data_IF_283006675888
#
_entry.id   IF_283006675888
#
_cell.length_a   1.000
_cell.length_b   1.000
_cell.length_c   1.000
_cell.angle_alpha   90.00
_cell.angle_beta   90.00
_cell.angle_gamma   90.00
#
_symmetry.space_group_name_H-M   'P 1'
#
loop_
_entity.id
_entity.type
_entity.pdbx_description
1 polymer ?
#
# COMPACT_ATOMS: atom_id res chain seq x y z
N UNK A 1 4.43 -23.20 66.90
CA UNK A 1 5.12 -22.50 65.74
C UNK A 1 5.11 -21.13 66.64
N UNK A 2 6.05 -20.31 66.51
CA UNK A 2 6.04 -19.05 67.01
C UNK A 2 5.17 -18.05 65.99
N UNK A 3 4.26 -17.16 67.13
CA UNK A 3 3.37 -16.24 66.17
C UNK A 3 4.47 -15.47 65.41
N UNK A 4 5.73 -14.78 65.97
CA UNK A 4 6.64 -14.04 65.12
C UNK A 4 7.35 -15.04 63.85
N UNK A 5 7.05 -15.98 63.18
CA UNK A 5 7.85 -16.92 62.84
C UNK A 5 6.70 -16.83 61.70
N UNK A 6 5.12 -17.23 61.91
CA UNK A 6 4.16 -16.88 60.95
C UNK A 6 4.12 -15.57 60.38
N UNK A 7 4.10 -14.39 61.27
CA UNK A 7 4.02 -13.52 60.61
C UNK A 7 5.44 -12.74 59.86
N UNK A 8 6.52 -13.73 59.59
CA UNK A 8 7.24 -13.06 58.69
C UNK A 8 7.19 -14.14 57.48
N UNK A 9 6.73 -15.56 57.82
CA UNK A 9 6.28 -16.09 56.73
C UNK A 9 4.77 -15.35 55.92
N UNK A 10 4.14 -15.37 56.24
CA UNK A 10 2.67 -15.15 55.68
C UNK A 10 3.25 -13.44 54.76
N UNK A 11 4.26 -12.40 55.69
CA UNK A 11 4.66 -11.50 55.13
C UNK A 11 5.51 -11.88 53.41
N UNK A 12 6.43 -12.56 53.95
CA UNK A 12 6.96 -13.07 52.34
C UNK A 12 6.39 -13.63 51.39
N UNK A 13 5.33 -14.50 51.90
CA UNK A 13 4.22 -14.67 50.48
C UNK A 13 3.78 -13.94 49.60
N UNK A 14 3.33 -12.72 50.92
CA UNK A 14 2.27 -11.68 50.37
C UNK A 14 3.44 -10.59 49.75
N UNK A 15 4.49 -10.40 50.00
CA UNK A 15 5.37 -9.74 49.20
C UNK A 15 5.80 -10.65 47.66
N UNK A 16 6.00 -11.79 47.97
CA UNK A 16 6.44 -12.39 46.46
C UNK A 16 4.96 -12.29 45.29
N UNK A 17 3.82 -12.77 46.30
CA UNK A 17 2.45 -12.89 45.00
C UNK A 17 2.34 -11.38 44.89
N UNK A 18 2.54 -9.87 45.73
CA UNK A 18 2.33 -8.66 44.99
C UNK A 18 3.59 -8.32 43.92
N UNK A 19 5.30 -9.03 44.64
CA UNK A 19 6.33 -8.63 43.10
C UNK A 19 5.11 -9.59 41.78
N UNK A 20 4.78 -11.08 42.00
CA UNK A 20 4.17 -11.54 41.01
C UNK A 20 2.96 -11.10 40.02
N UNK A 21 2.24 -10.05 41.04
CA UNK A 21 1.35 -9.49 40.43
C UNK A 21 1.46 -7.97 39.81
N UNK A 22 2.85 -7.78 39.79
CA UNK A 22 3.43 -6.63 39.48
C UNK A 22 3.61 -6.49 38.04
N UNK A 23 4.28 -8.21 37.55
CA UNK A 23 4.45 -8.58 36.18
C UNK A 23 3.42 -8.91 35.37
N UNK A 24 2.18 -8.24 36.25
CA UNK A 24 1.05 -8.80 35.01
C UNK A 24 0.53 -7.54 34.65
N UNK A 25 0.50 -6.30 35.34
CA UNK A 25 0.04 -5.20 34.71
C UNK A 25 0.67 -4.34 33.80
N UNK A 26 1.50 -5.32 32.80
CA UNK A 26 1.29 -4.71 31.37
C UNK A 26 0.12 -4.79 30.37
N UNK A 27 -0.47 -3.12 30.70
CA UNK A 27 -1.82 -2.77 29.78
C UNK A 27 -0.90 -2.52 28.51
N UNK A 28 -1.05 -3.26 27.30
CA UNK A 28 -0.84 -3.42 26.07
C UNK A 28 -1.93 -2.98 25.27
N UNK A 29 -1.59 -1.28 25.66
CA UNK A 29 -2.68 -0.82 24.97
C UNK A 29 -2.62 -1.09 23.29
N UNK A 30 -4.26 -1.21 23.01
CA UNK A 30 -4.14 -1.60 21.65
C UNK A 30 -3.39 -0.69 20.78
N UNK A 31 -2.58 -0.61 19.87
CA UNK A 31 -1.76 -0.23 19.13
C UNK A 31 -2.41 0.76 18.16
N UNK A 32 -3.15 0.25 17.45
CA UNK A 32 -5.00 0.25 17.31
C UNK A 32 -6.39 0.24 17.47
N UNK A 33 -6.63 1.52 17.33
CA UNK A 33 -8.50 1.29 18.11
C UNK A 33 -8.71 0.56 16.98
N UNK A 34 -10.11 0.09 17.19
CA UNK A 34 -11.00 -0.60 16.48
C UNK A 34 -11.89 -0.17 15.96
N UNK A 35 -11.87 0.76 15.44
CA UNK A 35 -12.40 1.53 14.83
C UNK A 35 -11.50 1.26 13.44
N UNK A 36 -12.53 1.75 12.20
CA UNK A 36 -12.01 1.82 10.47
C UNK A 36 -11.33 2.90 10.43
N UNK A 37 -10.12 2.59 9.64
CA UNK A 37 -9.50 3.81 9.61
C UNK A 37 -9.56 4.35 7.98
N UNK A 38 -10.17 5.19 7.53
CA UNK A 38 -10.30 5.49 6.01
C UNK A 38 -9.91 7.06 5.20
N UNK A 39 -9.97 7.27 4.47
CA UNK A 39 -10.22 8.51 3.66
C UNK A 39 -10.46 9.58 4.51
N UNK A 40 -9.82 10.62 4.96
CA UNK A 40 -10.28 11.85 5.38
C UNK A 40 -10.04 11.72 7.07
N UNK A 41 -10.14 10.18 7.31
CA UNK A 41 -10.09 9.81 8.97
C UNK A 41 -8.92 11.19 9.59
N UNK A 42 -8.74 11.67 10.79
CA UNK A 42 -7.77 12.20 11.91
C UNK A 42 -6.99 11.28 12.65
N UNK A 43 -6.15 11.73 13.40
CA UNK A 43 -5.80 11.59 14.98
C UNK A 43 -4.84 10.15 15.29
N UNK A 44 -4.45 9.88 16.11
CA UNK A 44 -3.82 9.05 16.63
C UNK A 44 -3.57 7.74 15.78
N UNK A 45 -4.81 7.19 15.15
CA UNK A 45 -4.78 6.24 14.58
C UNK A 45 -4.38 6.05 13.35
N UNK A 46 -4.26 7.35 12.75
CA UNK A 46 -3.60 7.45 11.57
C UNK A 46 -2.11 8.00 11.71
N UNK A 47 -1.68 8.56 12.56
CA UNK A 47 -0.53 8.65 12.88
C UNK A 47 0.11 7.77 12.82
N UNK A 48 0.20 6.69 13.47
CA UNK A 48 0.99 5.25 13.90
C UNK A 48 0.19 4.78 12.82
N UNK A 49 -0.37 4.68 11.73
CA UNK A 49 -0.36 4.01 10.29
C UNK A 49 0.43 4.91 9.81
N UNK A 50 0.65 6.33 9.54
CA UNK A 50 1.75 6.68 8.76
C UNK A 50 3.54 6.57 8.85
N UNK A 51 3.24 6.29 10.73
CA UNK A 51 4.40 5.91 11.17
C UNK A 51 4.97 4.71 10.70
N UNK A 52 3.86 3.93 10.74
CA UNK A 52 4.47 2.14 10.38
C UNK A 52 4.66 2.24 8.81
N UNK A 53 3.80 2.57 8.11
CA UNK A 53 3.81 2.30 6.76
C UNK A 53 5.11 3.70 6.50
N UNK A 54 5.56 4.44 6.93
CA UNK A 54 6.85 5.01 7.09
C UNK A 54 8.15 4.18 7.23
N UNK A 55 8.42 3.42 8.16
CA UNK A 55 9.30 2.84 8.90
C UNK A 55 8.86 1.43 7.45
N UNK A 56 8.40 1.12 7.42
CA UNK A 56 8.05 -0.35 5.71
C UNK A 56 8.42 0.16 5.06
N UNK A 57 8.37 1.64 4.30
CA UNK A 57 9.36 2.40 3.04
C UNK A 57 7.91 2.79 2.65
N UNK A 58 6.77 2.59 2.44
CA UNK A 58 5.33 2.45 1.98
C UNK A 58 4.79 3.57 1.90
N UNK A 59 5.54 4.86 2.90
CA UNK A 59 4.70 5.95 3.18
C UNK A 59 6.46 7.20 3.01
N UNK A 60 6.22 8.23 2.83
CA UNK A 60 7.24 9.22 1.94
C UNK A 60 6.84 10.79 2.79
N UNK A 61 5.61 11.05 3.27
CA UNK A 61 4.98 12.15 3.85
C UNK A 61 5.61 12.35 5.06
N UNK A 62 5.10 13.54 5.56
CA UNK A 62 5.16 13.87 7.74
C UNK A 62 4.06 12.82 7.99
N UNK A 63 4.25 12.79 8.91
CA UNK A 63 3.28 11.60 10.25
C UNK A 63 2.29 12.79 11.10
N UNK A 64 1.59 13.62 10.27
CA UNK A 64 0.93 14.49 10.74
C UNK A 64 -0.63 14.17 11.15
N UNK A 65 -1.02 12.72 11.14
CA UNK A 65 -2.28 12.15 11.49
C UNK A 65 -3.40 12.18 10.74
N UNK A 66 -2.97 13.24 9.29
CA UNK A 66 -4.29 13.11 8.58
C UNK A 66 -4.07 12.32 6.95
N UNK A 67 -5.23 11.32 7.20
CA UNK A 67 -5.59 10.64 6.18
C UNK A 67 -6.17 11.13 4.87
N UNK A 68 -4.83 11.82 3.95
CA UNK A 68 -5.06 12.52 2.88
C UNK A 68 -4.62 11.44 1.86
N UNK A 69 -4.63 11.83 0.64
CA UNK A 69 -4.38 10.79 -0.52
C UNK A 69 -2.62 10.36 -0.86
N UNK A 70 -2.41 11.04 -0.08
CA UNK A 70 -0.57 10.51 0.40
C UNK A 70 -0.87 9.05 1.08
N UNK A 71 -1.39 9.28 2.11
CA UNK A 71 -1.69 7.94 3.24
C UNK A 71 -2.34 7.17 2.30
N UNK A 72 -3.64 7.40 1.81
CA UNK A 72 -4.41 6.44 0.85
C UNK A 72 -3.46 5.53 0.10
N UNK A 73 -2.34 6.26 -0.93
CA UNK A 73 -1.80 5.35 -1.95
C UNK A 73 -0.86 4.70 -1.06
N UNK A 74 -0.25 4.97 0.21
CA UNK A 74 0.84 4.22 0.52
C UNK A 74 -0.16 2.87 1.58
N UNK A 75 -1.04 2.81 1.64
CA UNK A 75 -2.53 1.84 2.21
C UNK A 75 -2.50 0.76 1.34
N UNK A 76 -3.01 1.45 0.07
CA UNK A 76 -2.95 1.03 -0.99
C UNK A 76 -1.86 -0.22 -1.59
N UNK A 77 -0.95 0.75 -1.87
CA UNK A 77 0.41 0.10 -2.06
C UNK A 77 0.48 -1.66 -1.22
N UNK A 78 0.79 -0.69 0.38
CA UNK A 78 0.62 -1.80 1.20
C UNK A 78 -0.33 -3.06 1.20
N UNK A 79 -1.44 -2.91 1.11
CA UNK A 79 -2.43 -4.00 0.83
C UNK A 79 -1.82 -4.50 -0.66
N UNK A 80 -2.06 -4.24 -1.49
CA UNK A 80 -1.56 -5.01 -2.43
C UNK A 80 -0.25 -6.21 -2.11
N UNK A 81 0.58 -5.12 -1.75
CA UNK A 81 2.34 -5.86 -1.60
C UNK A 81 2.01 -7.36 -0.48
N UNK A 82 0.93 -6.78 0.63
CA UNK A 82 0.67 -8.16 1.24
C UNK A 82 -0.61 -8.70 0.82
N UNK A 83 -0.85 -8.74 -0.08
CA UNK A 83 -2.15 -9.79 -1.10
C UNK A 83 -3.36 -9.20 0.01
N UNK A 84 -3.62 -8.27 0.56
CA UNK A 84 -4.79 -7.72 1.41
C UNK A 84 -6.00 -7.23 0.22
N UNK A 85 -6.95 -6.95 0.07
CA UNK A 85 -7.78 -6.22 -0.40
C UNK A 85 -7.52 -4.83 -0.56
N UNK A 86 -7.07 -4.16 -1.99
CA UNK A 86 -6.77 -2.98 -2.15
C UNK A 86 -7.52 -1.85 -2.09
N UNK A 87 -8.32 -1.63 -1.05
CA UNK A 87 -9.72 -0.48 -0.97
C UNK A 87 -9.05 0.70 -0.26
N UNK A 88 -8.35 0.74 0.22
CA UNK A 88 -7.37 1.74 1.06
C UNK A 88 -8.20 1.87 2.57
N UNK A 89 -8.83 0.99 2.89
CA UNK A 89 -10.06 0.95 4.19
C UNK A 89 -9.10 0.09 5.05
N UNK A 90 -8.02 0.49 6.47
CA UNK A 90 -7.32 0.08 7.13
C UNK A 90 -8.30 -0.91 8.58
N UNK A 91 -9.12 -2.07 8.14
CA UNK A 91 -9.95 -2.56 8.79
C UNK A 91 -8.98 -3.76 9.67
N UNK A 92 -9.70 -4.57 10.31
CA UNK A 92 -9.03 -5.59 11.30
C UNK A 92 -7.49 -6.52 10.66
N UNK A 93 -7.84 -6.56 9.03
CA UNK A 93 -6.55 -7.73 8.88
C UNK A 93 -5.73 -6.63 8.29
N UNK A 94 -5.60 -5.28 7.81
CA UNK A 94 -4.76 -4.28 7.30
C UNK A 94 -3.79 -3.94 8.83
N UNK A 95 -4.76 -4.16 9.69
CA UNK A 95 -3.93 -3.12 10.96
C UNK A 95 -3.08 -4.67 11.23
N UNK A 96 -4.00 -5.72 11.53
CA UNK A 96 -2.56 -6.80 12.33
C UNK A 96 -1.79 -6.98 10.92
N UNK A 97 -1.93 -6.67 9.77
CA UNK A 97 -0.85 -7.11 8.41
C UNK A 97 0.35 -6.37 9.12
N UNK A 98 -0.30 -4.90 9.68
CA UNK A 98 0.95 -3.56 9.49
C UNK A 98 1.73 -4.40 11.04
N UNK A 99 0.91 -4.53 12.00
CA UNK A 99 1.24 -4.91 13.53
C UNK A 99 2.76 -6.25 13.23
N UNK A 100 2.41 -7.13 12.35
CA UNK A 100 3.30 -8.25 11.70
C UNK A 100 4.62 -7.83 11.00
N UNK A 101 4.35 -6.79 10.80
CA UNK A 101 5.29 -6.45 9.58
C UNK A 101 6.28 -5.34 10.38
N UNK A 102 5.34 -4.87 11.42
CA UNK A 102 6.45 -3.78 12.10
C UNK A 102 6.66 -4.10 13.84
N UNK A 103 6.75 -5.51 14.24
CA UNK A 103 7.13 -5.87 15.28
C UNK A 103 8.50 -5.06 16.39
N UNK A 104 9.03 -4.35 15.39
CA UNK A 104 9.91 -3.60 16.07
C UNK A 104 10.11 -2.42 16.14
N UNK A 105 8.75 -1.49 15.41
CA UNK A 105 8.39 0.04 15.35
C UNK A 105 7.98 0.41 16.72
N UNK A 106 8.36 2.05 16.88
CA UNK A 106 8.74 2.44 18.29
C UNK A 106 8.43 3.83 17.61
N UNK A 107 7.55 4.53 17.98
CA UNK A 107 7.10 5.41 18.08
C UNK A 107 8.05 7.19 18.01
N UNK A 108 8.23 7.84 17.50
CA UNK A 108 9.84 8.69 18.07
C UNK A 108 9.12 10.16 18.47
N UNK A 109 9.42 10.87 19.58
CA UNK A 109 9.21 11.83 20.22
C UNK A 109 8.43 12.76 19.54
N UNK A 110 9.06 13.25 18.17
CA UNK A 110 8.60 13.93 17.05
C UNK A 110 7.22 13.59 16.59
N UNK A 111 6.45 12.34 16.91
CA UNK A 111 5.71 11.62 16.59
C UNK A 111 4.50 11.05 17.40
N UNK A 112 4.88 11.26 18.47
CA UNK A 112 4.15 11.20 19.91
C UNK A 112 3.16 12.31 20.33
N UNK A 113 3.81 13.14 19.65
CA UNK A 113 3.04 14.84 20.33
C UNK A 113 1.37 15.24 20.38
N UNK A 114 0.40 14.23 20.32
CA UNK A 114 -0.55 14.22 20.37
C UNK A 114 -1.22 13.00 20.86
N UNK A 115 -1.17 12.22 22.17
CA UNK A 115 -1.82 11.33 22.73
C UNK A 115 -2.60 12.51 23.57
N UNK A 116 -3.06 13.64 23.40
CA UNK A 116 -4.44 13.96 24.38
C UNK A 116 -5.66 13.66 24.27
N UNK A 117 -6.23 12.75 24.81
CA UNK A 117 -7.68 12.78 25.47
C UNK A 117 -8.69 11.94 24.57
N UNK A 118 -8.49 11.06 25.45
CA UNK A 118 -10.15 9.95 25.29
C UNK A 118 -11.41 10.76 25.16
N UNK A 119 -12.22 10.36 24.18
CA UNK A 119 -13.56 10.39 24.36
C UNK A 119 -14.26 8.81 24.17
N UNK A 120 -15.28 8.48 24.91
CA UNK A 120 -15.99 7.32 25.09
C UNK A 120 -16.73 7.90 25.75
N UNK A 121 -18.31 7.14 25.91
CA UNK A 121 -18.35 5.95 25.26
C UNK A 121 -19.77 6.18 24.75
N UNK A 122 -20.55 4.83 24.03
CA UNK A 122 -21.48 4.35 23.83
C UNK A 122 -22.49 4.85 22.78
N UNK A 123 -23.42 3.99 21.83
CA UNK A 123 -23.65 2.33 22.26
C UNK A 123 -24.36 2.30 20.46
N UNK A 124 -24.19 1.02 20.00
CA UNK A 124 -24.33 -0.63 20.41
C UNK A 124 -25.93 -0.90 19.75
N UNK A 125 -25.42 -2.13 18.52
CA UNK A 125 -26.26 -3.37 18.59
C UNK A 125 -25.96 -3.74 17.00
N UNK A 126 -25.80 -5.08 16.66
CA UNK A 126 -25.83 -6.42 17.41
C UNK A 126 -25.37 -7.67 16.53
N UNK A 127 -24.98 -8.30 16.91
CA UNK A 127 -24.34 -9.60 16.61
C UNK A 127 -25.07 -10.64 15.63
N UNK A 128 -24.24 -11.52 14.83
CA UNK A 128 -24.56 -12.74 15.09
C UNK A 128 -24.63 -13.37 13.52
N UNK A 129 -23.66 -14.59 13.30
CA UNK A 129 -24.06 -15.37 12.00
C UNK A 129 -22.89 -16.14 11.84
N UNK A 130 -22.01 -16.97 11.76
CA UNK A 130 -21.24 -18.19 12.03
C UNK A 130 -20.81 -18.88 10.14
N UNK A 131 -19.69 -18.38 10.27
CA UNK A 131 -19.40 -19.52 9.00
C UNK A 131 -19.90 -20.52 7.99
N UNK A 132 -19.65 -19.87 6.52
CA UNK A 132 -19.66 -21.33 6.12
C UNK A 132 -18.39 -21.53 4.65
N UNK A 133 -17.48 -22.18 4.60
CA UNK A 133 -16.33 -22.26 3.83
C UNK A 133 -16.97 -22.02 2.81
N UNK A 134 -17.05 -20.70 1.71
CA UNK A 134 -17.01 -21.35 0.41
C UNK A 134 -15.69 -20.12 -0.61
N UNK A 135 -14.65 -21.14 -0.88
CA UNK A 135 -14.20 -21.04 -2.17
C UNK A 135 -14.27 -19.81 -2.92
N UNK A 136 -14.65 -18.62 -2.59
CA UNK A 136 -14.48 -17.53 -3.80
C UNK A 136 -13.45 -17.03 -3.97
N UNK A 137 -12.76 -17.78 -4.89
CA UNK A 137 -11.82 -17.49 -5.49
C UNK A 137 -11.64 -16.07 -6.60
N UNK A 138 -11.55 -14.86 -5.95
CA UNK A 138 -11.37 -13.66 -6.89
C UNK A 138 -11.10 -14.00 -8.46
N UNK A 139 -11.51 -13.73 -9.06
CA UNK A 139 -11.34 -13.98 -11.10
C UNK A 139 -9.76 -13.03 -11.12
N UNK A 140 -8.65 -14.14 -10.51
CA UNK A 140 -7.39 -14.28 -11.56
C UNK A 140 -7.40 -14.26 -12.77
N UNK A 141 -7.26 -12.85 -13.68
CA UNK A 141 -7.72 -13.00 -15.49
C UNK A 141 -6.25 -13.57 -15.77
N UNK A 142 -5.88 -13.96 -16.35
CA UNK A 142 -5.03 -14.93 -16.95
C UNK A 142 -3.85 -14.30 -16.99
N UNK A 143 -2.63 -15.05 -16.13
CA UNK A 143 -1.51 -14.03 -16.05
C UNK A 143 -0.97 -13.85 -14.56
N UNK A 144 -2.32 -14.20 -13.37
CA UNK A 144 -1.73 -13.71 -12.12
C UNK A 144 -2.09 -12.23 -11.85
N UNK A 145 -2.98 -11.60 -12.67
CA UNK A 145 -3.14 -9.61 -12.28
C UNK A 145 -4.49 -9.56 -11.96
N UNK A 146 -4.24 -9.16 -10.81
CA UNK A 146 -5.91 -9.19 -10.49
C UNK A 146 -6.70 -7.87 -11.00
N UNK A 147 -7.65 -7.67 -11.16
CA UNK A 147 -8.85 -6.34 -11.81
C UNK A 147 -8.12 -5.22 -11.57
N UNK A 148 -7.52 -4.95 -10.24
CA UNK A 148 -6.85 -3.72 -9.55
C UNK A 148 -5.39 -3.38 -10.20
N UNK A 149 -4.62 -4.38 -10.81
CA UNK A 149 -3.48 -4.31 -11.76
C UNK A 149 -3.79 -3.51 -12.98
N UNK A 150 -5.40 -4.42 -13.24
CA UNK A 150 -5.44 -4.05 -15.03
C UNK A 150 -5.92 -2.61 -14.88
N UNK A 151 -7.12 -2.22 -13.56
CA UNK A 151 -7.31 -0.56 -13.53
C UNK A 151 -5.99 -0.02 -13.17
N UNK A 152 -5.48 0.19 -12.46
CA UNK A 152 -4.05 0.59 -12.27
C UNK A 152 -3.13 0.84 -13.81
N UNK A 153 -2.85 -0.53 -14.53
CA UNK A 153 -2.31 -0.32 -15.92
C UNK A 153 -3.12 0.53 -16.35
N UNK A 154 -4.48 0.55 -16.77
CA UNK A 154 -5.46 1.32 -17.53
C UNK A 154 -5.39 2.53 -17.55
N UNK A 155 -5.15 2.98 -16.61
CA UNK A 155 -5.16 4.77 -16.31
C UNK A 155 -4.02 4.95 -16.40
N UNK A 156 -2.67 4.39 -15.85
CA UNK A 156 -1.61 4.91 -16.31
C UNK A 156 -1.06 4.64 -17.59
N UNK A 157 -2.10 3.96 -18.84
CA UNK A 157 -1.39 3.77 -20.24
C UNK A 157 -2.33 5.15 -20.92
N UNK A 158 -3.83 5.29 -20.06
CA UNK A 158 -4.47 6.65 -20.41
C UNK A 158 -3.95 8.00 -20.09
N UNK A 159 -2.87 8.23 -18.97
CA UNK A 159 -2.88 9.37 -18.64
C UNK A 159 -1.48 9.74 -19.68
N UNK A 160 -0.42 8.47 -20.62
CA UNK A 160 0.98 8.62 -21.09
C UNK A 160 0.15 9.02 -22.59
N UNK A 161 -0.77 7.52 -22.97
CA UNK A 161 -0.96 7.69 -24.34
C UNK A 161 -2.06 7.98 -24.65
N UNK A 162 -3.03 9.05 -23.99
CA UNK A 162 -4.41 9.94 -24.63
C UNK A 162 -4.18 10.23 -25.92
N UNK A 163 -4.98 9.79 -26.82
CA UNK A 163 -4.78 10.64 -28.05
C UNK A 163 -3.67 9.69 -29.13
N UNK A 164 -2.90 8.93 -28.57
CA UNK A 164 -1.65 7.81 -29.71
C UNK A 164 -2.65 7.42 -30.19
N UNK A 165 -2.17 6.73 -31.13
CA UNK A 165 -2.83 5.28 -31.87
C UNK A 165 -2.23 4.52 -31.05
N UNK A 166 -3.83 3.38 -31.36
CA UNK A 166 -3.82 2.19 -30.43
C UNK A 166 -2.85 1.13 -29.99
N UNK A 167 -2.26 1.19 -31.24
CA UNK A 167 -0.22 0.24 -31.26
C UNK A 167 0.51 1.19 -29.94
N UNK A 168 0.24 2.59 -29.93
CA UNK A 168 1.22 3.43 -29.10
C UNK A 168 0.54 2.71 -27.44
N UNK A 169 -0.90 2.40 -27.25
CA UNK A 169 -1.70 2.36 -26.01
C UNK A 169 -1.19 0.98 -25.21
N UNK A 170 -0.99 0.25 -26.43
CA UNK A 170 -0.43 -1.30 -26.22
C UNK A 170 1.06 -1.30 -25.96
N UNK A 171 1.74 -0.29 -26.62
CA UNK A 171 3.57 -0.03 -26.81
C UNK A 171 3.57 0.42 -25.21
N UNK A 172 2.91 1.30 -24.32
CA UNK A 172 2.88 1.91 -22.98
C UNK A 172 2.50 0.83 -22.09
N UNK A 173 1.39 -0.26 -22.06
CA UNK A 173 1.33 -1.07 -21.65
C UNK A 173 2.41 -2.60 -21.64
N UNK A 174 3.02 -3.07 -22.33
CA UNK A 174 3.92 -3.34 -22.53
C UNK A 174 5.25 -3.24 -21.98
N UNK A 175 5.59 -1.76 -22.08
CA UNK A 175 6.77 -1.31 -21.23
C UNK A 175 6.41 -1.53 -19.94
N UNK A 176 5.24 -1.17 -19.16
CA UNK A 176 4.88 -1.66 -17.71
C UNK A 176 5.43 -3.17 -17.85
N UNK A 177 4.78 -4.02 -18.45
CA UNK A 177 4.99 -5.19 -18.06
C UNK A 177 6.53 -5.94 -18.84
N UNK A 178 7.04 -4.65 -19.26
CA UNK A 178 8.46 -5.61 -19.43
C UNK A 178 9.17 -5.04 -17.87
N UNK A 179 9.00 -4.38 -17.36
CA UNK A 179 9.66 -3.36 -16.01
C UNK A 179 9.33 -4.59 -14.60
N UNK A 180 8.06 -5.21 -15.10
CA UNK A 180 7.42 -6.07 -13.91
C UNK A 180 8.10 -7.10 -13.84
N UNK A 181 8.61 -7.51 -15.47
CA UNK A 181 9.36 -8.20 -15.59
C UNK A 181 11.06 -8.58 -15.68
N UNK A 182 11.41 -7.10 -15.54
CA UNK A 182 12.91 -6.85 -15.40
C UNK A 182 13.50 -6.68 -13.96
N UNK A 183 14.38 -7.24 -13.69
CA UNK A 183 15.55 -7.08 -12.24
C UNK A 183 15.89 -5.58 -11.95
N UNK A 184 15.76 -4.85 -12.88
CA UNK A 184 16.03 -3.26 -12.92
C UNK A 184 14.83 -2.78 -12.28
N UNK A 185 13.63 -3.03 -12.03
CA UNK A 185 12.76 -2.68 -11.72
C UNK A 185 11.61 -3.24 -10.65
N UNK A 186 11.02 -2.68 -9.85
CA UNK A 186 9.93 -3.82 -9.24
C UNK A 186 9.08 -4.65 -9.67
N UNK A 187 9.03 -5.86 -9.01
CA UNK A 187 8.40 -7.03 -9.69
C UNK A 187 7.04 -7.11 -9.74
N UNK A 188 6.32 -5.95 -9.04
CA UNK A 188 5.01 -6.00 -9.34
C UNK A 188 4.30 -4.59 -9.70
N UNK A 189 2.89 -4.72 -10.52
CA UNK A 189 2.40 -3.77 -11.43
C UNK A 189 2.37 -2.19 -10.41
N UNK A 190 1.88 -2.29 -9.23
CA UNK A 190 2.10 -1.44 -8.15
C UNK A 190 3.11 -0.50 -7.81
N UNK A 191 4.21 -1.60 -7.78
CA UNK A 191 5.26 -1.11 -7.86
C UNK A 191 5.98 0.06 -9.11
N UNK A 192 6.24 -0.84 -10.25
CA UNK A 192 6.50 0.07 -11.34
C UNK A 192 5.62 1.03 -11.56
N UNK A 193 4.72 0.97 -10.85
CA UNK A 193 3.30 2.39 -11.80
C UNK A 193 3.52 3.73 -10.53
N UNK A 194 3.95 3.27 -9.65
CA UNK A 194 4.05 4.02 -8.30
C UNK A 194 6.10 4.79 -8.37
N UNK A 195 6.92 4.21 -9.28
CA UNK A 195 7.35 4.69 -9.17
C UNK A 195 8.25 6.15 -9.25
N UNK A 196 8.66 6.87 -8.53
CA UNK A 196 8.73 8.64 -8.28
C UNK A 196 9.07 9.24 -10.03
N UNK A 197 8.17 9.78 -10.29
CA UNK A 197 8.01 10.53 -11.79
C UNK A 197 7.85 9.05 -12.97
N UNK A 198 7.47 8.46 -12.34
CA UNK A 198 7.08 6.63 -13.78
C UNK A 198 6.19 7.10 -14.42
N UNK A 199 5.36 7.98 -14.28
CA UNK A 199 3.92 8.38 -15.12
C UNK A 199 3.15 9.30 -14.41
N UNK A 200 2.48 10.14 -15.15
CA UNK A 200 2.57 11.80 -15.17
C UNK A 200 0.66 11.19 -14.44
N UNK A 201 -0.22 9.95 -14.67
CA UNK A 201 -1.72 9.85 -14.26
C UNK A 201 -1.93 9.65 -12.95
N UNK A 202 -0.35 9.39 -12.28
CA UNK A 202 -0.16 9.82 -10.76
C UNK A 202 0.08 10.67 -9.71
N UNK A 203 0.65 11.39 -10.67
CA UNK A 203 0.90 12.84 -10.12
C UNK A 203 -0.14 13.84 -10.37
N UNK A 204 -0.99 13.40 -11.33
CA UNK A 204 -2.31 14.17 -11.79
C UNK A 204 -3.57 13.86 -11.11
N UNK A 205 -3.28 12.60 -10.11
CA UNK A 205 -4.32 11.57 -9.27
C UNK A 205 -5.30 10.86 -10.23
N UNK A 206 -5.35 11.11 -11.27
CA UNK A 206 -6.25 10.41 -12.63
C UNK A 206 -5.57 8.63 -12.26
N UNK A 207 -5.02 8.31 -11.32
CA UNK A 207 -4.84 7.23 -11.39
C UNK A 207 -5.69 5.92 -10.65
N UNK A 208 -6.78 7.09 -10.42
CA UNK A 208 -8.18 6.21 -9.50
C UNK A 208 -9.28 6.39 -9.75
N UNK A 209 -9.69 6.50 -11.44
CA UNK A 209 -10.67 6.84 -12.07
C UNK A 209 -11.26 5.94 -12.63
N UNK A 210 -12.09 5.79 -13.36
CA UNK A 210 -12.76 4.43 -14.07
C UNK A 210 -11.97 4.25 -15.11
N UNK A 211 -11.11 3.33 -15.61
CA UNK A 211 -10.42 3.13 -16.63
C UNK A 211 -11.16 3.30 -18.13
N UNK A 212 -9.82 4.17 -18.94
CA UNK A 212 -10.62 3.90 -20.30
C UNK A 212 -10.57 2.68 -20.93
N UNK A 213 -11.58 2.63 -21.88
CA UNK A 213 -12.04 1.45 -22.13
C UNK A 213 -10.82 1.09 -23.31
N UNK A 214 -10.69 1.90 -24.43
CA UNK A 214 -9.35 1.95 -25.15
C UNK A 214 -8.24 1.34 -24.66
N UNK A 215 -7.66 1.97 -23.39
CA UNK A 215 -6.80 1.85 -22.48
C UNK A 215 -6.40 0.14 -22.00
N UNK A 216 -8.39 0.21 -21.48
CA UNK A 216 -7.97 -1.03 -21.13
C UNK A 216 -8.02 -2.54 -22.03
N UNK A 217 -7.88 -2.28 -22.89
CA UNK A 217 -8.18 -3.26 -23.97
C UNK A 217 -6.57 -3.35 -24.12
N UNK A 218 -6.12 -2.13 -24.64
CA UNK A 218 -4.50 -2.05 -24.67
C UNK A 218 -4.26 -3.05 -23.81
N UNK A 219 -3.87 -3.03 -22.52
CA UNK A 219 -3.48 -3.80 -21.67
C UNK A 219 -4.03 -4.88 -21.54
N UNK A 220 -4.95 -5.33 -21.97
CA UNK A 220 -5.16 -6.98 -22.09
C UNK A 220 -4.42 -7.72 -23.53
N UNK A 221 -4.36 -6.87 -24.48
CA UNK A 221 -3.64 -7.33 -25.85
C UNK A 221 -1.98 -7.42 -25.00
N UNK A 222 -1.64 -6.50 -24.27
CA UNK A 222 -0.23 -6.62 -24.06
C UNK A 222 -0.20 -8.24 -22.99
N UNK A 223 -0.57 -8.33 -21.91
CA UNK A 223 -1.34 -9.41 -21.31
C UNK A 223 -0.83 -10.78 -22.14
N UNK A 224 -1.92 -10.40 -22.80
CA UNK A 224 -1.72 -11.52 -23.86
C UNK A 224 -0.66 -12.10 -24.92
N UNK A 225 0.52 -10.95 -24.43
CA UNK A 225 1.50 -10.99 -25.65
C UNK A 225 2.00 -10.05 -26.81
N UNK A 226 1.18 -9.49 -26.73
CA UNK A 226 1.74 -7.82 -27.80
C UNK A 226 2.75 -7.12 -27.04
N UNK A 227 3.36 -7.30 -27.74
CA UNK A 227 4.70 -6.27 -27.31
C UNK A 227 5.49 -5.93 -28.70
N UNK A 228 4.50 -4.71 -29.25
CA UNK A 228 4.87 -3.89 -30.34
C UNK A 228 6.69 -2.45 -30.00
N UNK A 229 6.86 -3.07 -28.80
CA UNK A 229 8.19 -2.51 -28.71
C UNK A 229 9.29 -3.32 -28.99
N UNK A 230 9.14 -4.20 -28.97
CA UNK A 230 10.62 -5.22 -28.95
C UNK A 230 11.35 -5.55 -27.77
N UNK A 231 10.67 -5.58 -26.11
CA UNK A 231 11.31 -5.67 -24.83
C UNK A 231 11.46 -4.11 -24.41
N UNK A 232 11.25 -2.95 -24.62
CA UNK A 232 11.70 -1.69 -24.67
C UNK A 232 11.05 -1.16 -22.94
N UNK A 233 11.88 -0.84 -21.83
CA UNK A 233 11.78 -0.25 -20.94
C UNK A 233 11.50 0.95 -20.35
N UNK A 234 12.00 1.69 -21.53
CA UNK A 234 11.94 3.30 -21.09
C UNK A 234 11.00 3.76 -22.86
N UNK A 235 10.48 4.89 -22.62
CA UNK A 235 9.88 5.76 -23.85
C UNK A 235 9.91 7.07 -23.33
N UNK A 236 10.18 8.40 -24.53
CA UNK A 236 9.97 9.18 -24.32
C UNK A 236 9.43 10.08 -25.66
N UNK A 237 8.39 11.32 -25.17
CA UNK A 237 8.46 12.11 -26.39
C UNK A 237 9.89 13.09 -26.52
N UNK A 238 10.29 13.15 -28.05
CA UNK A 238 11.59 13.72 -28.29
C UNK A 238 10.99 15.40 -28.81
N UNK A 239 9.95 15.65 -28.88
CA UNK A 239 9.36 17.06 -28.75
C UNK A 239 9.52 17.94 -27.50
N UNK A 240 9.17 17.26 -26.24
CA UNK A 240 8.82 17.67 -24.73
C UNK A 240 9.85 16.99 -23.88
N UNK A 241 11.19 15.91 -23.98
CA UNK A 241 11.79 15.69 -22.84
C UNK A 241 12.99 16.48 -23.38
N UNK A 242 13.24 16.49 -21.50
CA UNK A 242 13.98 17.13 -21.00
C UNK A 242 15.25 16.60 -20.62
N UNK A 243 15.23 15.35 -20.09
CA UNK A 243 16.03 14.02 -19.26
C UNK A 243 17.12 14.05 -20.88
N UNK A 244 18.63 14.15 -20.35
CA UNK A 244 19.75 14.27 -21.19
C UNK A 244 19.83 12.68 -21.16
N UNK A 245 20.10 11.91 -19.62
CA UNK A 245 19.80 10.77 -19.80
C UNK A 245 18.89 9.81 -20.60
N UNK A 246 17.95 9.92 -21.22
CA UNK A 246 16.94 9.32 -21.75
C UNK A 246 17.61 9.18 -23.30
N UNK A 247 17.85 10.25 -23.92
CA UNK A 247 18.62 10.15 -25.32
C UNK A 247 19.88 9.37 -25.49
N UNK A 248 20.82 9.13 -24.05
CA UNK A 248 21.81 8.03 -24.20
C UNK A 248 21.19 7.08 -24.29
N UNK A 249 20.09 6.25 -24.27
CA UNK A 249 19.44 5.17 -24.61
C UNK A 249 19.42 4.69 -26.12
N UNK A 250 19.67 3.10 -26.14
CA UNK A 250 19.63 2.75 -27.35
C UNK A 250 18.28 2.97 -27.95
N UNK A 251 18.06 3.78 -28.73
CA UNK A 251 16.49 3.95 -29.69
C UNK A 251 16.40 2.73 -30.17
N UNK A 252 14.90 1.73 -30.04
CA UNK A 252 14.66 0.78 -30.70
C UNK A 252 13.83 1.51 -32.02
N UNK A 253 12.49 2.17 -31.65
CA UNK A 253 11.75 2.60 -33.00
C UNK A 253 10.60 3.66 -32.09
N UNK A 254 9.90 4.41 -33.17
CA UNK A 254 9.12 5.02 -32.65
C UNK A 254 7.83 4.92 -33.03
N UNK A 255 6.74 5.26 -31.90
CA UNK A 255 5.72 4.68 -32.13
C UNK A 255 4.38 6.01 -31.61
N UNK A 256 3.59 6.55 -32.68
CA UNK A 256 3.11 7.97 -32.58
C UNK A 256 3.98 8.71 -32.01
N UNK A 257 3.91 9.73 -31.16
CA UNK A 257 4.95 10.76 -30.97
C UNK A 257 5.94 10.19 -29.54
N UNK A 258 5.94 8.49 -29.47
CA UNK A 258 6.93 8.25 -28.50
C UNK A 258 8.10 7.63 -29.09
N UNK A 259 9.59 7.79 -28.86
CA UNK A 259 10.26 6.64 -29.14
C UNK A 259 10.78 6.09 -28.01
N UNK A 260 10.42 4.46 -28.38
CA UNK A 260 10.68 3.62 -27.25
C UNK A 260 12.20 3.24 -27.01
N UNK A 261 12.59 2.97 -26.14
CA UNK A 261 14.42 2.38 -26.06
C UNK A 261 14.34 1.38 -24.90
N UNK A 262 15.63 0.47 -24.66
CA UNK A 262 16.50 0.08 -23.71
C UNK A 262 16.93 0.40 -22.70
#
# INVERSE_FOLDING_TARGET
MNKRLIAITVCVVFTLFAALQIKQNFTTEATFSKNLISYGAKGSDVNELQGRLKFLGFYTGAVDGDYGWRTLRSVKWFQGEFGLKVDGHVGPKTKLKLWEATKDWKPTAAEAGNTGKAAGPANQANQGGAAASGSNLTPTTHKGFSKSDLDLMANAVYGESRGEPYIGQVAVAAVILNRVDSASFPNTVSGVIFQPGAFTAVADGQIWLTPNETAKKAVRDAINGMDPTGGCEYYFNPETATSKWIWTRPQVKTIGKHIFCK
#
